data_IF_513403377793
#
_entry.id   IF_513403377793
#
_cell.length_a   1.000
_cell.length_b   1.000
_cell.length_c   1.000
_cell.angle_alpha   90.00
_cell.angle_beta   90.00
_cell.angle_gamma   90.00
#
_symmetry.space_group_name_H-M   'P 1'
#
loop_
_entity.id
_entity.type
_entity.pdbx_description
1 polymer ?
#
# COMPACT_ATOMS: atom_id res chain seq x y z
N UNK A 1 39.39 -33.80 -22.19
CA UNK A 1 38.31 -34.28 -20.83
C UNK A 1 38.20 -32.93 -19.67
N UNK A 2 39.05 -32.58 -19.24
CA UNK A 2 38.82 -31.74 -18.15
C UNK A 2 38.49 -30.25 -18.35
N UNK A 3 38.82 -29.79 -19.52
CA UNK A 3 38.69 -28.52 -20.51
C UNK A 3 37.26 -28.56 -20.48
N UNK A 4 36.45 -29.33 -21.25
CA UNK A 4 35.09 -29.89 -21.65
C UNK A 4 34.43 -29.99 -20.78
N UNK A 5 33.89 -30.14 -19.57
CA UNK A 5 33.84 -30.27 -18.69
C UNK A 5 33.43 -29.04 -17.76
N UNK A 6 34.20 -28.12 -17.79
CA UNK A 6 34.56 -27.01 -17.05
C UNK A 6 33.77 -26.05 -18.18
N UNK A 7 33.46 -26.05 -19.17
CA UNK A 7 33.20 -25.45 -20.30
C UNK A 7 31.61 -25.10 -19.88
N UNK A 8 31.40 -26.79 -20.11
CA UNK A 8 29.64 -27.22 -19.76
C UNK A 8 29.46 -26.58 -18.47
N UNK A 9 29.94 -26.75 -17.72
CA UNK A 9 29.48 -26.53 -16.11
C UNK A 9 29.12 -24.55 -16.57
N UNK A 10 30.09 -23.88 -16.90
CA UNK A 10 30.16 -22.45 -16.90
C UNK A 10 28.64 -22.12 -17.96
N UNK A 11 28.72 -22.84 -18.75
CA UNK A 11 27.13 -22.66 -19.55
C UNK A 11 26.32 -23.33 -18.81
N UNK A 12 25.83 -24.15 -17.96
CA UNK A 12 24.77 -24.51 -17.41
C UNK A 12 24.70 -23.21 -15.92
N UNK A 13 25.66 -22.43 -15.39
CA UNK A 13 25.75 -21.67 -14.28
C UNK A 13 24.82 -20.34 -15.67
N UNK A 14 25.90 -19.79 -16.22
CA UNK A 14 24.88 -18.82 -17.17
C UNK A 14 23.73 -18.76 -17.90
N UNK A 15 23.02 -20.39 -17.96
CA UNK A 15 21.26 -20.27 -17.86
C UNK A 15 21.28 -20.77 -16.61
N UNK A 16 21.11 -20.51 -15.55
CA UNK A 16 20.64 -20.81 -14.07
C UNK A 16 20.37 -19.09 -13.76
N UNK A 17 21.64 -18.57 -14.12
CA UNK A 17 21.28 -17.21 -14.02
C UNK A 17 21.06 -16.37 -14.68
N UNK A 18 20.59 -16.35 -15.92
CA UNK A 18 19.42 -16.12 -16.81
C UNK A 18 18.34 -16.55 -16.84
N UNK A 19 18.01 -17.72 -15.96
CA UNK A 19 16.53 -17.77 -15.39
C UNK A 19 16.11 -17.33 -14.70
N UNK A 20 17.03 -17.55 -13.11
CA UNK A 20 16.68 -16.40 -12.16
C UNK A 20 16.42 -14.93 -12.04
N UNK A 21 17.20 -14.50 -13.14
CA UNK A 21 17.28 -12.72 -13.70
C UNK A 21 16.03 -12.77 -14.08
N UNK A 22 15.96 -13.78 -15.06
CA UNK A 22 14.25 -13.47 -16.03
C UNK A 22 13.14 -13.74 -14.89
N UNK A 23 13.17 -14.45 -14.04
CA UNK A 23 12.36 -14.49 -13.35
C UNK A 23 12.29 -13.78 -12.54
N UNK A 24 12.94 -13.22 -11.51
CA UNK A 24 13.21 -11.70 -11.12
C UNK A 24 12.47 -10.53 -11.87
N UNK A 25 12.47 -10.23 -13.28
CA UNK A 25 12.34 -8.95 -14.09
C UNK A 25 11.10 -9.42 -14.57
N UNK A 26 10.27 -10.79 -14.48
CA UNK A 26 9.09 -10.87 -14.59
C UNK A 26 8.44 -10.85 -13.35
N UNK A 27 8.41 -11.38 -12.26
CA UNK A 27 7.69 -11.13 -11.09
C UNK A 27 7.51 -9.84 -11.05
N UNK A 28 8.48 -8.37 -11.40
CA UNK A 28 7.76 -7.03 -11.09
C UNK A 28 6.48 -6.73 -11.71
N UNK A 29 6.56 -7.46 -12.97
CA UNK A 29 4.92 -7.09 -14.06
C UNK A 29 3.98 -7.40 -13.11
N UNK A 30 3.34 -7.07 -12.14
CA UNK A 30 2.25 -7.11 -11.32
C UNK A 30 1.76 -6.52 -12.35
N UNK A 31 0.48 -6.75 -13.09
CA UNK A 31 -0.32 -6.06 -14.31
C UNK A 31 -1.46 -5.76 -12.96
N UNK A 32 -1.49 -4.64 -12.89
CA UNK A 32 -2.77 -4.21 -11.85
C UNK A 32 -3.93 -3.42 -12.88
N UNK A 33 -3.40 -3.79 -14.22
CA UNK A 33 -4.66 -3.30 -15.37
C UNK A 33 -5.16 -4.22 -16.32
N UNK A 34 -4.85 -5.96 -16.05
CA UNK A 34 -4.97 -6.64 -16.83
C UNK A 34 -6.45 -6.39 -16.90
N UNK A 35 -7.15 -6.32 -18.58
CA UNK A 35 -8.17 -6.34 -18.54
C UNK A 35 -9.32 -7.61 -18.64
N UNK A 36 -9.28 -8.75 -17.75
CA UNK A 36 -9.89 -10.21 -16.97
C UNK A 36 -10.62 -9.23 -16.35
N UNK A 37 -12.13 -9.18 -16.76
CA UNK A 37 -13.60 -9.41 -16.64
C UNK A 37 -13.71 -9.71 -15.16
N UNK A 38 -13.03 -10.41 -14.70
CA UNK A 38 -12.98 -10.83 -13.53
C UNK A 38 -12.01 -9.72 -12.38
N UNK A 39 -12.44 -8.98 -11.68
CA UNK A 39 -11.89 -8.37 -10.25
C UNK A 39 -11.17 -9.47 -9.56
N UNK A 40 -9.90 -9.39 -9.49
CA UNK A 40 -9.18 -9.77 -8.07
C UNK A 40 -9.72 -9.89 -7.12
N UNK A 41 -9.49 -11.09 -6.36
CA UNK A 41 -10.12 -11.63 -5.05
C UNK A 41 -9.98 -10.57 -3.80
N UNK A 42 -8.54 -10.06 -3.97
CA UNK A 42 -8.86 -8.65 -2.76
C UNK A 42 -9.88 -7.46 -3.50
N UNK A 43 -10.26 -7.51 -4.63
CA UNK A 43 -11.51 -6.38 -5.27
C UNK A 43 -12.64 -6.94 -4.61
N UNK A 44 -12.99 -8.08 -4.68
CA UNK A 44 -13.75 -9.32 -4.24
C UNK A 44 -14.54 -8.97 -2.96
N UNK A 45 -13.76 -8.70 -1.87
CA UNK A 45 -13.83 -8.28 -0.64
C UNK A 45 -14.68 -6.58 -0.31
N UNK A 46 -15.63 -7.09 1.00
CA UNK A 46 -16.53 -5.60 0.71
C UNK A 46 -15.43 -4.56 1.74
N UNK A 47 -15.28 -3.90 1.39
CA UNK A 47 -14.50 -2.65 2.26
C UNK A 47 -15.04 -2.67 3.69
N UNK A 48 -14.43 -2.10 4.74
CA UNK A 48 -14.54 -1.96 5.88
C UNK A 48 -15.63 -0.88 6.05
N UNK A 49 -16.52 -1.05 7.39
CA UNK A 49 -17.99 -0.26 7.02
C UNK A 49 -17.45 1.07 7.55
N UNK A 50 -16.36 1.15 7.94
CA UNK A 50 -16.01 2.54 7.97
C UNK A 50 -15.31 3.29 7.48
N UNK A 51 -14.97 2.65 5.98
CA UNK A 51 -14.64 3.43 4.88
C UNK A 51 -15.76 3.29 3.85
N UNK A 52 -17.10 2.24 4.12
CA UNK A 52 -17.97 2.74 3.21
C UNK A 52 -18.69 3.75 3.86
N UNK A 53 -18.68 4.35 5.07
CA UNK A 53 -19.03 5.23 5.89
C UNK A 53 -18.48 6.68 5.36
N UNK A 54 -17.50 6.56 5.37
CA UNK A 54 -16.63 7.80 4.82
C UNK A 54 -16.84 8.05 3.48
N UNK A 55 -16.26 7.32 2.54
CA UNK A 55 -16.63 7.71 1.17
C UNK A 55 -18.24 7.96 0.69
N UNK A 56 -19.08 7.20 1.62
CA UNK A 56 -20.26 7.59 1.41
C UNK A 56 -20.57 9.64 2.50
N UNK A 57 -19.72 9.90 2.98
CA UNK A 57 -20.03 11.33 3.74
C UNK A 57 -19.35 12.39 2.68
N UNK A 58 -18.07 11.97 1.70
CA UNK A 58 -17.86 12.42 0.60
C UNK A 58 -18.59 12.98 -0.58
N UNK A 59 -19.39 12.18 -0.72
CA UNK A 59 -20.56 12.16 -1.78
C UNK A 59 -19.53 11.23 -3.15
N UNK A 60 -18.51 10.98 -2.40
CA UNK A 60 -17.73 9.97 -3.46
C UNK A 60 -17.93 8.70 -3.58
N UNK A 61 -18.22 7.95 -5.36
CA UNK A 61 -18.14 7.15 -5.45
C UNK A 61 -16.92 6.12 -4.91
N UNK A 62 -17.51 4.92 -4.75
CA UNK A 62 -16.73 3.76 -4.33
C UNK A 62 -15.32 3.19 -5.32
N UNK A 63 -14.64 4.34 -5.74
CA UNK A 63 -13.24 3.86 -6.19
C UNK A 63 -12.05 3.62 -5.57
N UNK A 64 -11.62 2.95 -6.24
CA UNK A 64 -10.05 1.70 -5.65
C UNK A 64 -8.91 2.93 -6.11
N UNK A 65 -8.82 3.74 -6.60
CA UNK A 65 -8.26 5.02 -7.12
C UNK A 65 -8.84 6.54 -6.28
N UNK A 66 -8.92 6.35 -4.82
CA UNK A 66 -9.42 8.02 -4.78
C UNK A 66 -8.56 8.60 -4.92
N UNK A 67 -8.02 10.16 -5.46
CA UNK A 67 -7.28 10.69 -5.75
C UNK A 67 -7.33 12.34 -5.42
N UNK A 68 -7.66 12.99 -4.34
CA UNK A 68 -8.01 14.05 -4.97
C UNK A 68 -6.92 14.98 -4.79
N UNK A 69 -7.07 15.88 -5.46
CA UNK A 69 -5.99 17.31 -5.94
C UNK A 69 -5.14 17.54 -4.60
N UNK A 70 -4.00 17.24 -4.47
CA UNK A 70 -3.41 17.73 -2.94
C UNK A 70 -2.55 16.21 -2.42
N UNK A 71 -3.03 15.23 -2.78
CA UNK A 71 -3.20 14.16 -1.69
C UNK A 71 -1.66 12.75 -2.59
N UNK A 72 -0.79 12.15 -1.82
CA UNK A 72 -0.26 11.32 -1.84
C UNK A 72 -0.69 10.23 -3.04
N UNK A 73 -0.23 9.88 -4.03
CA UNK A 73 -0.36 8.64 -4.38
C UNK A 73 -0.38 7.61 -3.98
N UNK A 74 -1.59 7.33 -3.20
CA UNK A 74 -1.86 5.45 -2.44
C UNK A 74 -2.00 4.63 -3.33
N UNK A 75 -2.06 3.23 -2.83
CA UNK A 75 -2.56 2.10 -2.99
C UNK A 75 -3.65 2.27 -2.69
N UNK A 76 -4.86 1.72 -3.12
CA UNK A 76 -6.51 1.25 -2.42
C UNK A 76 -6.62 0.86 -1.39
N UNK A 77 -5.65 0.48 -0.53
CA UNK A 77 -4.99 -0.24 1.03
C UNK A 77 -4.58 0.84 1.70
N UNK A 78 -3.72 1.46 1.41
CA UNK A 78 -3.20 3.37 2.10
C UNK A 78 -4.88 4.34 2.28
N UNK A 79 -5.65 4.25 1.34
CA UNK A 79 -6.76 4.90 0.96
C UNK A 79 -7.75 4.30 2.29
N UNK A 80 -8.07 2.97 2.04
CA UNK A 80 -9.06 2.53 3.27
C UNK A 80 -8.46 2.85 4.72
N UNK A 81 -7.03 2.76 4.92
CA UNK A 81 -6.63 3.02 6.18
C UNK A 81 -6.60 4.56 6.35
N UNK A 82 -6.79 5.50 5.51
CA UNK A 82 -6.42 6.46 5.57
C UNK A 82 -8.27 7.20 6.01
N UNK A 83 -9.14 6.53 5.25
CA UNK A 83 -10.63 6.81 5.86
C UNK A 83 -10.67 6.51 7.04
N UNK A 84 -10.09 5.14 7.59
CA UNK A 84 -10.40 4.61 8.94
C UNK A 84 -9.77 5.56 10.32
N UNK A 85 -8.35 5.88 9.54
CA UNK A 85 -7.67 7.42 10.62
C UNK A 85 -8.71 8.71 10.50
N UNK A 86 -9.39 9.36 9.53
CA UNK A 86 -9.90 10.39 9.26
C UNK A 86 -11.04 10.17 9.99
N UNK A 87 -11.99 9.11 9.87
CA UNK A 87 -13.47 9.27 10.46
C UNK A 87 -12.69 9.06 12.29
N UNK A 88 -11.64 8.46 12.66
CA UNK A 88 -11.36 8.44 13.95
C UNK A 88 -10.87 9.98 14.45
N UNK A 89 -10.02 10.09 13.73
CA UNK A 89 -9.60 11.87 14.16
C UNK A 89 -10.57 12.68 14.08
N UNK A 90 -11.62 12.76 13.80
CA UNK A 90 -13.17 13.55 13.92
C UNK A 90 -13.80 13.35 15.39
N UNK A 91 -13.23 11.88 16.01
CA UNK A 91 -14.00 11.96 17.62
C UNK A 91 -12.48 12.68 18.40
N UNK A 92 -11.75 13.12 17.65
CA UNK A 92 -10.47 13.52 18.84
C UNK A 92 -9.96 15.02 17.88
N UNK A 93 -11.16 16.11 19.03
CA UNK A 93 -10.43 17.37 18.48
C UNK A 93 -8.85 18.03 18.51
N UNK A 94 -8.55 17.08 19.42
CA UNK A 94 -6.95 17.72 19.72
C UNK A 94 -6.07 17.25 18.78
N UNK A 95 -6.42 16.51 17.61
CA UNK A 95 -5.30 15.86 16.90
C UNK A 95 -5.87 16.92 15.90
N UNK A 96 -6.74 17.95 15.41
CA UNK A 96 -7.08 18.58 14.15
C UNK A 96 -6.08 19.75 13.48
N UNK A 97 -5.28 20.07 14.46
CA UNK A 97 -3.79 20.95 14.33
C UNK A 97 -3.07 19.53 13.24
N UNK A 98 -3.25 18.34 13.17
CA UNK A 98 -2.68 17.05 11.85
C UNK A 98 -2.98 17.31 10.76
N UNK A 99 -2.40 17.88 9.61
CA UNK A 99 -3.02 17.34 8.30
C UNK A 99 -1.95 16.40 8.07
N UNK A 100 -3.02 14.98 8.04
CA UNK A 100 -2.79 13.43 8.05
C UNK A 100 -2.67 12.92 6.52
N UNK A 101 -1.71 12.45 5.77
CA UNK A 101 -2.55 11.85 4.54
C UNK A 101 -1.25 10.58 4.20
N UNK A 102 -1.50 9.38 3.57
CA UNK A 102 -1.11 8.30 3.29
C UNK A 102 -0.66 7.96 1.86
N UNK A 103 0.92 7.36 1.59
CA UNK A 103 1.07 7.58 0.42
C UNK A 103 1.36 5.81 0.30
N UNK A 104 1.56 5.58 -0.68
CA UNK A 104 2.44 4.33 -1.16
C UNK A 104 3.71 4.57 -2.05
N UNK A 105 4.79 4.26 -1.31
CA UNK A 105 5.93 4.07 -1.88
C UNK A 105 6.20 3.41 -3.03
N UNK A 106 7.25 3.28 -3.88
CA UNK A 106 7.55 2.40 -5.07
C UNK A 106 7.59 1.07 -5.04
N UNK A 107 8.54 0.41 -3.79
CA UNK A 107 8.61 -0.68 -3.00
C UNK A 107 7.28 -1.52 -2.62
N UNK A 108 6.12 -0.34 -2.44
CA UNK A 108 5.14 -1.02 -1.96
C UNK A 108 4.62 -0.90 -0.54
N UNK A 109 5.38 0.26 0.24
CA UNK A 109 5.59 0.52 1.59
C UNK A 109 4.69 1.56 1.87
N UNK A 110 3.86 1.54 2.72
CA UNK A 110 3.18 2.46 3.50
C UNK A 110 4.10 3.97 3.96
N UNK A 111 3.72 5.05 2.98
CA UNK A 111 4.48 6.39 3.33
C UNK A 111 3.15 7.12 4.76
N UNK A 112 4.15 7.77 5.49
CA UNK A 112 2.78 8.26 6.22
C UNK A 112 3.46 9.76 6.35
N UNK A 113 2.21 10.67 6.00
CA UNK A 113 2.81 12.03 5.74
C UNK A 113 1.78 12.27 6.78
N UNK A 114 2.94 13.81 7.41
CA UNK A 114 2.18 14.55 9.01
C UNK A 114 2.60 16.04 8.96
N UNK A 115 1.28 17.02 8.69
CA UNK A 115 2.21 18.58 8.37
C UNK A 115 3.18 18.61 7.37
N UNK A 116 3.03 17.80 6.16
CA UNK A 116 4.40 17.67 4.90
C UNK A 116 5.29 17.01 5.48
N UNK A 117 5.48 16.43 6.74
CA UNK A 117 6.64 15.48 6.89
C UNK A 117 6.54 14.16 6.95
N UNK A 118 7.42 14.00 5.92
CA UNK A 118 7.31 11.89 5.61
C UNK A 118 7.60 11.24 7.02
N UNK A 119 7.07 10.05 7.48
CA UNK A 119 7.47 8.55 8.25
C UNK A 119 7.09 7.74 7.77
N UNK A 120 8.27 6.94 8.07
CA UNK A 120 8.50 5.26 7.07
C UNK A 120 7.85 4.17 7.95
N UNK A 121 7.10 4.56 9.72
CA UNK A 121 6.34 4.15 10.53
C UNK A 121 6.07 5.05 11.35
N UNK A 122 4.86 4.01 11.78
CA UNK A 122 3.83 4.86 12.86
C UNK A 122 4.85 5.31 14.14
N UNK A 123 5.89 4.08 14.52
CA UNK A 123 6.29 4.87 15.93
C UNK A 123 6.69 5.54 15.79
N UNK A 124 7.17 6.42 14.58
CA UNK A 124 8.22 7.68 14.36
C UNK A 124 7.33 8.98 14.91
N UNK A 125 6.29 8.79 14.67
CA UNK A 125 5.10 10.01 14.43
C UNK A 125 5.42 10.57 16.09
N UNK A 126 5.62 11.81 15.96
CA UNK A 126 5.64 12.74 17.59
C UNK A 126 4.97 12.81 18.23
N UNK A 127 3.58 12.54 18.02
CA UNK A 127 2.37 12.54 18.98
C UNK A 127 1.91 11.02 19.41
N UNK A 128 2.20 11.20 20.59
CA UNK A 128 1.59 9.79 21.19
C UNK A 128 0.03 9.18 20.81
N UNK A 129 -1.08 10.28 20.79
CA UNK A 129 -2.33 10.28 20.45
C UNK A 129 -2.33 9.73 19.28
N UNK A 130 -1.91 10.58 18.45
CA UNK A 130 -1.89 9.89 16.89
C UNK A 130 -1.18 8.77 16.22
N UNK A 131 0.13 8.56 17.02
CA UNK A 131 0.37 6.66 16.98
C UNK A 131 -1.00 6.12 17.45
N UNK A 132 -1.35 5.82 18.29
CA UNK A 132 -2.38 5.10 18.75
C UNK A 132 -3.49 5.06 17.63
N UNK A 133 -4.16 6.38 17.26
CA UNK A 133 -5.00 5.94 16.21
C UNK A 133 -4.96 5.42 14.84
N UNK A 134 -3.74 5.59 14.85
CA UNK A 134 -3.12 5.05 13.39
C UNK A 134 -2.84 3.72 13.77
N UNK A 135 -2.45 2.67 14.83
CA UNK A 135 -2.17 1.74 14.95
C UNK A 135 -3.51 1.16 15.44
N UNK A 136 -4.77 1.83 15.60
CA UNK A 136 -6.02 1.10 15.97
C UNK A 136 -6.22 1.12 14.66
N UNK A 137 -6.03 2.00 13.69
CA UNK A 137 -6.98 1.86 12.12
C UNK A 137 -6.49 0.90 11.79
N UNK A 138 -4.53 0.39 11.70
CA UNK A 138 -4.20 -0.43 10.80
C UNK A 138 -5.04 -1.70 11.59
N UNK A 139 -5.03 -1.62 12.75
CA UNK A 139 -5.62 -3.14 13.76
C UNK A 139 -6.89 -3.74 12.99
N UNK A 140 -8.01 -2.25 12.64
CA UNK A 140 -9.11 -2.18 12.68
C UNK A 140 -9.47 -3.03 10.58
N UNK A 141 -8.42 -2.46 9.44
CA UNK A 141 -8.57 -2.65 8.60
C UNK A 141 -8.01 -4.69 8.90
N UNK A 142 -7.30 -4.85 9.24
CA UNK A 142 -6.29 -6.13 9.38
C UNK A 142 -7.27 -6.81 9.82
N UNK A 143 -8.41 -6.45 10.59
CA UNK A 143 -9.78 -7.83 11.26
C UNK A 143 -10.67 -7.65 10.28
N UNK A 144 -10.38 -7.22 8.91
CA UNK A 144 -11.02 -7.57 7.81
C UNK A 144 -10.78 -8.16 6.59
#
# INVERSE_FOLDING_TARGET
MAVSIILVALLAGLVVVGVVAFVFMRANQVDLTGTGDEKPEWMRQTPPSETIMAVQTDGEGFQVFDHDPGEKLASPFAEQIEDILRARMQAHPELNQYDVDLGTAPDGTLEIWVNSEKFDRVENLPDERLRQIFQEAIDSWNKH
#
